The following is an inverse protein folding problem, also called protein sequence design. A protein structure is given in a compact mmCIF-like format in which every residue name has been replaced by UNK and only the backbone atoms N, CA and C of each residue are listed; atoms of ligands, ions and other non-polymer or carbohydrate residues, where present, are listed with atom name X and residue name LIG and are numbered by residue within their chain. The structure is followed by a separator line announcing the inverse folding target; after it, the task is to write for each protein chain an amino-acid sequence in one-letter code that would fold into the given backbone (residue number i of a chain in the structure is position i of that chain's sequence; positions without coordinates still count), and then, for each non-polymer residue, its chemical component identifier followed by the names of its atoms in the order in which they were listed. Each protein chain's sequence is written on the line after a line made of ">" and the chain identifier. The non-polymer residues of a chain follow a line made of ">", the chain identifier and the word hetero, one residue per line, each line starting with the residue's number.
data_IF_360059187910
#
_entry.id   IF_360059187910
#
_cell.length_a   1.000
_cell.length_b   1.000
_cell.length_c   1.000
_cell.angle_alpha   90.00
_cell.angle_beta   90.00
_cell.angle_gamma   90.00
#
_symmetry.space_group_name_H-M   'P 1'
#
loop_
_entity.id
_entity.type
_entity.pdbx_description
1 polymer ?
#
# COMPACT_ATOMS: atom_id res chain seq x y z
N UNK A 1 24.63 -33.20 60.57
CA UNK A 1 24.90 -32.96 59.06
C UNK A 1 23.27 -33.37 57.96
N UNK A 2 23.10 -32.38 56.90
CA UNK A 2 21.96 -32.38 55.84
C UNK A 2 21.03 -31.56 56.46
N UNK A 3 21.08 -30.19 56.09
CA UNK A 3 19.52 -29.35 56.19
C UNK A 3 19.57 -29.71 54.77
N UNK A 4 18.01 -30.07 53.83
CA UNK A 4 17.70 -30.68 53.01
C UNK A 4 16.85 -29.00 52.85
N UNK A 5 17.29 -28.04 52.08
CA UNK A 5 16.46 -26.87 51.59
C UNK A 5 15.67 -27.31 49.66
N UNK A 6 14.37 -27.51 50.35
CA UNK A 6 13.55 -28.51 48.96
C UNK A 6 13.31 -26.47 48.43
N UNK A 7 14.14 -26.33 47.39
CA UNK A 7 13.77 -25.20 46.34
C UNK A 7 12.74 -25.79 45.20
N UNK A 8 11.97 -25.68 45.87
CA UNK A 8 10.31 -25.64 44.50
C UNK A 8 10.83 -24.84 43.67
N UNK A 9 11.87 -24.88 42.46
CA UNK A 9 11.34 -24.01 41.29
C UNK A 9 9.99 -24.62 40.50
N UNK A 10 9.29 -23.18 40.67
CA UNK A 10 8.02 -22.78 40.30
C UNK A 10 8.45 -22.19 38.63
N UNK A 11 8.33 -23.65 37.63
CA UNK A 11 8.47 -23.13 36.25
C UNK A 11 7.08 -22.65 35.99
N UNK A 12 6.87 -21.28 36.46
CA UNK A 12 5.80 -20.68 35.60
C UNK A 12 6.38 -20.30 33.78
N UNK A 13 5.95 -21.54 33.00
CA UNK A 13 6.28 -20.95 31.56
C UNK A 13 5.08 -19.84 31.31
N UNK A 14 5.59 -18.80 31.34
CA UNK A 14 4.90 -17.46 31.04
C UNK A 14 5.11 -17.61 29.33
N UNK A 15 3.98 -18.69 29.06
CA UNK A 15 3.40 -18.51 27.39
C UNK A 15 3.19 -17.46 27.08
N UNK A 16 4.09 -16.64 26.52
CA UNK A 16 3.90 -15.07 26.17
C UNK A 16 2.93 -15.53 24.39
N UNK A 17 1.76 -15.42 24.81
CA UNK A 17 1.15 -15.76 23.48
C UNK A 17 0.98 -14.64 22.74
N UNK A 18 1.90 -14.31 21.98
CA UNK A 18 2.39 -13.28 21.39
C UNK A 18 0.92 -13.48 19.66
N UNK A 19 -0.12 -13.12 20.75
CA UNK A 19 -1.84 -12.50 19.41
C UNK A 19 -1.11 -12.02 18.24
N UNK A 20 -0.38 -12.71 16.86
CA UNK A 20 0.50 -11.75 16.75
C UNK A 20 -1.08 -11.18 15.64
N UNK A 21 -1.88 -10.30 16.21
CA UNK A 21 -2.98 -9.56 15.20
C UNK A 21 -2.48 -9.26 13.75
N UNK A 22 -3.34 -9.99 13.19
CA UNK A 22 -2.92 -9.99 11.46
C UNK A 22 -3.50 -8.13 11.18
N UNK A 23 -2.36 -7.66 11.09
CA UNK A 23 -2.57 -6.45 10.27
C UNK A 23 -3.05 -6.39 9.00
N UNK A 24 -4.00 -5.68 8.78
CA UNK A 24 -4.65 -5.47 7.43
C UNK A 24 -5.89 -3.98 7.71
N UNK A 25 -5.37 -3.17 6.59
CA UNK A 25 -6.09 -2.00 5.93
C UNK A 25 -6.76 -3.00 4.76
N UNK A 26 -6.67 -3.57 4.35
CA UNK A 26 -7.37 -3.71 2.71
C UNK A 26 -7.98 -5.17 3.50
N UNK A 27 -9.46 -5.43 2.83
CA UNK A 27 -10.39 -6.10 3.45
C UNK A 27 -10.43 -6.97 2.41
N UNK A 28 -9.59 -8.15 2.49
CA UNK A 28 -8.82 -9.39 1.68
C UNK A 28 -8.91 -10.36 2.55
N UNK A 29 -9.14 -11.99 2.09
CA UNK A 29 -8.82 -13.13 2.05
C UNK A 29 -7.79 -13.32 2.20
N UNK A 30 -7.05 -14.31 2.94
CA UNK A 30 -5.68 -14.59 3.47
C UNK A 30 -4.85 -15.41 1.73
N UNK A 31 -5.43 -15.45 0.60
CA UNK A 31 -5.13 -15.99 -0.85
C UNK A 31 -4.56 -14.93 -1.41
N UNK A 32 -4.62 -13.93 -0.75
CA UNK A 32 -3.84 -12.64 -1.45
C UNK A 32 -2.54 -11.95 -0.67
N UNK A 33 -1.71 -12.32 -1.55
CA UNK A 33 0.23 -11.88 -0.88
C UNK A 33 -0.15 -10.52 0.16
N UNK A 34 0.84 -10.60 0.94
CA UNK A 34 0.54 -9.35 1.91
C UNK A 34 2.00 -8.94 2.23
N UNK A 35 2.44 -8.01 2.01
CA UNK A 35 3.45 -7.04 2.21
C UNK A 35 3.27 -5.92 3.27
N UNK A 36 4.03 -5.61 4.33
CA UNK A 36 3.34 -4.33 5.06
C UNK A 36 5.01 -3.77 5.46
N UNK A 37 4.55 -2.69 4.94
CA UNK A 37 5.57 -1.09 5.33
C UNK A 37 5.41 -0.27 6.31
N UNK A 38 6.30 0.37 7.21
CA UNK A 38 6.20 1.28 7.75
C UNK A 38 6.86 2.78 7.38
N UNK A 39 6.18 3.53 7.55
CA UNK A 39 6.52 4.95 6.47
C UNK A 39 7.46 5.53 7.78
N UNK A 40 8.60 6.54 7.46
CA UNK A 40 8.90 7.21 5.97
C UNK A 40 9.22 5.91 5.25
N UNK A 41 8.62 5.87 3.83
CA UNK A 41 9.08 5.38 2.96
C UNK A 41 10.06 5.87 2.62
N UNK A 42 11.07 5.17 1.76
CA UNK A 42 12.52 6.12 1.30
C UNK A 42 11.79 7.59 0.30
N UNK A 43 12.48 8.86 0.69
CA UNK A 43 12.18 10.17 0.13
C UNK A 43 10.73 10.48 0.28
N UNK A 44 10.13 9.70 1.58
CA UNK A 44 8.41 10.20 1.97
C UNK A 44 8.73 10.68 3.21
N UNK A 45 7.70 11.64 3.46
CA UNK A 45 7.98 12.37 5.02
C UNK A 45 6.70 12.34 5.49
N UNK A 46 5.68 11.26 5.43
CA UNK A 46 5.22 10.41 5.89
C UNK A 46 5.32 9.88 7.26
N UNK A 47 4.55 9.93 8.15
CA UNK A 47 4.62 8.40 9.32
C UNK A 47 3.35 8.05 9.17
N UNK A 48 3.79 6.53 9.28
CA UNK A 48 2.16 5.68 9.06
C UNK A 48 2.34 4.09 8.64
N UNK A 49 1.84 3.41 7.88
CA UNK A 49 2.15 1.74 7.87
C UNK A 49 1.09 2.03 6.42
N UNK A 50 1.70 1.28 5.61
CA UNK A 50 1.29 0.86 4.66
C UNK A 50 0.92 -1.21 4.51
N UNK A 51 0.17 -0.91 3.61
CA UNK A 51 -0.47 -2.52 3.44
C UNK A 51 -0.83 -3.01 2.02
N UNK A 52 0.23 -3.56 1.26
CA UNK A 52 0.26 -3.78 -0.20
C UNK A 52 -0.05 -5.52 -0.37
N UNK A 53 -1.12 -5.31 -1.54
CA UNK A 53 -1.78 -6.85 -1.16
C UNK A 53 -1.79 -7.16 -3.02
N UNK A 54 -1.30 -8.51 -3.23
CA UNK A 54 -0.83 -9.14 -4.55
C UNK A 54 -2.29 -9.93 -4.83
N UNK A 55 -2.32 -10.06 -5.93
CA UNK A 55 -3.60 -11.40 -6.55
C UNK A 55 -2.85 -12.09 -6.01
N UNK A 56 -3.66 -13.80 -5.63
CA UNK A 56 -2.97 -15.09 -5.54
C UNK A 56 -2.34 -15.51 -6.40
N UNK A 57 -2.62 -15.44 -8.01
CA UNK A 57 -1.08 -15.83 -9.10
C UNK A 57 -1.51 -14.32 -9.74
N UNK A 58 0.49 -14.32 -10.51
CA UNK A 58 0.65 -14.02 -11.67
C UNK A 58 0.29 -12.60 -11.82
N UNK A 59 0.66 -11.56 -10.39
CA UNK A 59 1.03 -10.32 -10.74
C UNK A 59 2.45 -9.84 -10.86
N UNK A 60 3.65 -11.33 -10.90
CA UNK A 60 4.56 -10.51 -11.63
C UNK A 60 4.93 -11.03 -12.77
N UNK A 61 4.32 -11.86 -13.41
CA UNK A 61 4.36 -12.54 -14.55
C UNK A 61 3.45 -12.10 -16.00
N UNK A 62 4.87 -11.51 -16.92
CA UNK A 62 4.16 -10.48 -17.59
C UNK A 62 2.90 -10.93 -18.95
N UNK A 63 2.77 -12.06 -19.13
CA UNK A 63 1.98 -13.21 -19.77
C UNK A 63 0.34 -13.07 -19.19
N UNK A 64 0.55 -12.69 -17.70
CA UNK A 64 -0.77 -12.97 -17.20
C UNK A 64 -1.65 -11.91 -17.27
N UNK A 65 -3.14 -12.10 -17.03
CA UNK A 65 -4.02 -10.82 -16.74
C UNK A 65 -3.99 -9.81 -15.86
N UNK A 66 -3.43 -10.19 -14.56
CA UNK A 66 -3.19 -9.58 -13.55
C UNK A 66 -1.82 -9.18 -13.48
N UNK A 67 -0.84 -9.31 -14.37
CA UNK A 67 0.57 -8.99 -14.43
C UNK A 67 0.75 -7.42 -14.02
N UNK A 68 1.21 -6.76 -12.86
CA UNK A 68 1.38 -5.30 -12.19
C UNK A 68 -0.05 -4.64 -11.84
N UNK A 69 -0.74 -6.13 -11.56
CA UNK A 69 -2.27 -5.58 -11.17
C UNK A 69 -1.92 -5.88 -9.48
N UNK A 70 -2.46 -4.87 -8.65
CA UNK A 70 -2.63 -4.97 -7.12
C UNK A 70 -2.83 -4.02 -6.40
N UNK A 71 -3.15 -3.70 -5.04
CA UNK A 71 -3.31 -2.65 -4.02
C UNK A 71 -3.17 -2.31 -3.46
N UNK A 72 -2.73 -1.27 -2.78
CA UNK A 72 -2.08 -0.88 -1.47
C UNK A 72 -2.63 0.71 -0.78
N UNK A 73 -2.64 -0.07 0.22
CA UNK A 73 -3.26 1.02 1.10
C UNK A 73 -2.29 1.57 2.25
N UNK A 74 -2.33 3.42 2.86
CA UNK A 74 -1.45 4.15 3.54
C UNK A 74 -2.46 4.38 4.40
N UNK A 75 -1.98 3.85 5.54
CA UNK A 75 -2.98 5.20 6.85
C UNK A 75 -1.52 6.03 7.39
N UNK A 76 -1.70 7.44 7.14
CA UNK A 76 -0.39 7.93 7.86
C UNK A 76 -1.37 9.42 8.42
N UNK A 77 -0.71 10.09 9.12
CA UNK A 77 -0.78 10.41 10.22
C UNK A 77 -0.67 12.27 10.00
N UNK A 78 -1.99 12.49 8.80
CA UNK A 78 -2.21 13.82 8.27
C UNK A 78 -3.51 13.65 8.38
N UNK A 79 -3.72 14.88 9.31
CA UNK A 79 -5.14 15.29 9.34
C UNK A 79 -5.53 16.59 8.30
N UNK A 80 -5.41 16.20 7.22
CA UNK A 80 -6.15 16.72 5.81
C UNK A 80 -6.36 16.09 4.81
N UNK A 81 -7.25 16.76 4.08
CA UNK A 81 -7.78 16.05 2.54
C UNK A 81 -6.23 15.52 2.27
N UNK A 82 -5.48 15.13 0.85
CA UNK A 82 -4.22 15.49 0.04
C UNK A 82 -4.91 15.36 -0.97
N UNK A 83 -4.33 16.43 -1.71
CA UNK A 83 -5.03 16.78 -3.45
C UNK A 83 -4.38 16.82 -4.02
N UNK A 84 -4.51 16.32 -5.12
CA UNK A 84 -3.91 15.40 -6.81
C UNK A 84 -2.82 15.56 -6.75
N UNK A 85 -2.04 16.69 -6.53
CA UNK A 85 -0.77 17.17 -7.05
C UNK A 85 -0.15 16.86 -6.22
N UNK A 86 -0.45 16.43 -4.53
CA UNK A 86 0.50 15.93 -3.44
C UNK A 86 0.41 14.44 -4.18
N UNK A 87 -0.29 13.35 -4.39
CA UNK A 87 -0.62 12.34 -4.58
C UNK A 87 0.16 12.22 -6.45
N UNK A 88 0.50 13.07 -6.89
CA UNK A 88 1.75 12.82 -7.76
C UNK A 88 3.20 12.79 -7.37
N UNK A 89 2.87 13.32 -6.82
CA UNK A 89 4.35 13.93 -6.05
C UNK A 89 4.92 13.00 -5.55
N UNK A 90 3.60 11.96 -4.65
CA UNK A 90 3.99 10.88 -3.87
C UNK A 90 4.22 9.67 -4.43
N UNK A 91 3.38 9.44 -5.61
CA UNK A 91 3.33 8.35 -6.32
C UNK A 91 4.66 8.44 -7.38
N UNK A 92 5.36 9.26 -7.65
CA UNK A 92 6.53 9.88 -8.64
C UNK A 92 8.02 9.32 -7.37
N UNK A 93 7.63 9.81 -6.30
CA UNK A 93 8.49 9.66 -5.35
C UNK A 93 9.16 7.71 -4.94
N UNK A 94 7.34 7.35 -4.69
CA UNK A 94 7.25 5.78 -4.51
C UNK A 94 8.03 5.17 -5.38
N UNK A 95 7.67 5.39 -6.57
CA UNK A 95 7.98 4.70 -7.87
C UNK A 95 9.68 4.56 -8.28
N UNK A 96 9.87 5.84 -7.66
CA UNK A 96 11.47 6.38 -8.16
C UNK A 96 12.00 5.86 -6.98
N UNK A 97 11.85 5.45 -5.69
CA UNK A 97 12.70 4.69 -4.90
C UNK A 97 12.31 3.14 -5.12
N UNK A 98 11.39 2.59 -5.25
CA UNK A 98 10.98 0.68 -5.97
C UNK A 98 11.93 0.60 -7.12
N UNK A 99 12.71 1.87 -7.78
CA UNK A 99 13.28 1.51 -8.57
C UNK A 99 14.95 1.65 -8.62
N UNK A 100 14.78 2.25 -7.50
CA UNK A 100 16.70 2.79 -7.24
C UNK A 100 17.14 3.97 -8.47
N UNK A 101 15.93 4.73 -8.44
CA UNK A 101 16.35 6.09 -9.61
C UNK A 101 16.44 7.39 -8.13
N UNK A 102 17.15 8.04 -8.45
CA UNK A 102 17.65 9.46 -7.64
C UNK A 102 16.49 10.49 -7.83
N UNK A 103 15.59 11.00 -7.57
CA UNK A 103 14.58 12.00 -7.63
C UNK A 103 15.34 13.03 -8.01
N UNK A 104 16.88 13.26 -7.65
CA UNK A 104 16.71 14.70 -8.09
C UNK A 104 17.67 14.49 -9.70
N UNK A 105 18.05 13.13 -10.04
CA UNK A 105 18.16 13.24 -11.36
C UNK A 105 17.26 13.48 -12.25
N UNK A 106 17.57 14.62 -12.88
CA UNK A 106 16.31 14.74 -13.78
C UNK A 106 16.68 13.69 -15.27
N UNK A 107 17.78 13.28 -15.67
CA UNK A 107 18.46 12.84 -16.97
C UNK A 107 17.94 11.46 -17.02
N UNK A 108 17.69 10.74 -15.72
CA UNK A 108 17.08 9.45 -15.73
C UNK A 108 16.43 8.90 -16.49
N UNK A 109 16.23 8.32 -17.43
CA UNK A 109 15.36 7.60 -18.41
C UNK A 109 14.13 6.60 -17.97
N UNK A 110 14.90 6.29 -16.51
CA UNK A 110 13.57 4.97 -15.90
C UNK A 110 12.71 6.38 -14.94
N UNK A 111 13.02 7.71 -14.69
CA UNK A 111 12.15 8.68 -13.82
C UNK A 111 11.06 8.02 -14.08
N UNK A 112 10.31 7.78 -13.02
CA UNK A 112 9.08 7.93 -12.77
C UNK A 112 8.15 9.21 -12.92
N UNK A 113 7.01 9.45 -13.41
CA UNK A 113 6.20 10.87 -13.54
C UNK A 113 4.44 10.65 -13.40
N UNK A 114 3.83 10.89 -12.42
CA UNK A 114 2.49 10.89 -12.46
C UNK A 114 1.41 11.97 -13.08
N UNK A 115 0.47 11.60 -13.24
CA UNK A 115 -1.28 12.48 -13.42
C UNK A 115 -2.13 12.18 -12.65
N UNK A 116 -2.62 13.02 -11.92
CA UNK A 116 -4.04 12.31 -11.11
C UNK A 116 -4.63 13.43 -11.29
N UNK A 117 -6.25 13.02 -11.95
CA UNK A 117 -7.59 13.77 -11.54
C UNK A 117 -7.97 13.65 -10.74
N UNK A 118 -8.86 14.34 -9.88
CA UNK A 118 -10.21 14.24 -9.34
C UNK A 118 -11.34 14.07 -9.88
N UNK A 119 -12.58 12.88 -9.59
CA UNK A 119 -13.07 12.40 -10.57
C UNK A 119 -14.48 12.75 -9.68
N UNK A 120 -14.14 12.25 -8.28
CA UNK A 120 -15.71 12.83 -7.36
C UNK A 120 -15.34 12.56 -6.02
N UNK A 121 -16.55 13.18 -4.85
CA UNK A 121 -15.91 13.22 -3.80
C UNK A 121 -17.21 12.78 -3.31
N UNK A 122 -17.13 11.90 -2.02
CA UNK A 122 -18.44 11.23 -2.06
C UNK A 122 -18.28 11.22 0.12
N UNK A 123 -19.36 12.43 0.41
CA UNK A 123 -19.24 12.61 1.95
C UNK A 123 -17.29 12.49 2.11
N UNK A 124 -16.80 11.59 3.01
CA UNK A 124 -15.20 12.06 3.44
C UNK A 124 -14.21 11.54 2.50
N UNK A 125 -14.94 10.46 1.29
CA UNK A 125 -14.00 10.29 0.48
C UNK A 125 -13.56 10.71 -0.94
N UNK A 126 -12.71 10.96 -1.29
CA UNK A 126 -12.43 11.75 -2.28
C UNK A 126 -11.55 10.76 -3.25
N UNK A 127 -12.54 10.71 -4.47
CA UNK A 127 -12.02 9.63 -5.62
C UNK A 127 -11.15 10.08 -6.45
N UNK A 128 -10.13 9.43 -7.06
CA UNK A 128 -9.00 9.87 -8.16
C UNK A 128 -8.87 8.51 -8.98
N UNK A 129 -8.34 9.39 -10.45
CA UNK A 129 -7.70 8.46 -11.25
C UNK A 129 -6.55 9.01 -12.27
N UNK A 130 -5.64 8.36 -12.28
CA UNK A 130 -4.20 8.91 -12.99
C UNK A 130 -3.77 7.52 -14.07
N UNK A 131 -2.41 7.99 -13.88
CA UNK A 131 -1.50 7.15 -14.64
C UNK A 131 -0.37 7.89 -13.95
N UNK A 132 0.69 6.28 -14.03
CA UNK A 132 1.82 6.47 -13.81
C UNK A 132 3.10 5.73 -14.51
N UNK A 133 3.74 6.71 -14.91
CA UNK A 133 4.66 6.36 -16.03
C UNK A 133 5.84 5.80 -15.04
N UNK A 134 6.34 4.49 -15.63
CA UNK A 134 7.66 4.33 -14.59
C UNK A 134 7.95 3.14 -15.33
N UNK A 135 9.44 2.53 -14.51
CA UNK A 135 10.01 0.96 -14.87
C UNK A 135 9.91 0.02 -13.94
N UNK A 136 9.87 -1.55 -14.87
CA UNK A 136 9.99 -2.38 -13.84
C UNK A 136 11.00 -3.11 -13.67
N UNK A 137 11.62 -2.80 -12.76
CA UNK A 137 12.98 -3.41 -12.50
C UNK A 137 12.79 -4.62 -12.31
N UNK A 138 11.52 -5.52 -12.02
CA UNK A 138 11.49 -6.93 -11.14
C UNK A 138 11.21 -7.51 -12.42
N UNK A 139 10.19 -7.87 -13.52
CA UNK A 139 9.89 -8.35 -14.37
C UNK A 139 10.48 -8.67 -15.70
N UNK A 140 10.08 -7.41 -16.77
CA UNK A 140 10.61 -6.84 -17.76
C UNK A 140 12.03 -6.11 -17.78
N UNK A 141 12.42 -5.46 -17.39
CA UNK A 141 13.43 -4.43 -17.27
C UNK A 141 12.97 -3.15 -18.35
N UNK A 142 11.79 -3.34 -18.56
CA UNK A 142 10.76 -1.93 -19.57
C UNK A 142 10.37 -0.63 -18.48
N UNK A 143 9.78 0.31 -19.53
CA UNK A 143 9.42 1.37 -18.77
C UNK A 143 7.88 0.95 -19.83
N UNK A 144 6.57 1.00 -18.47
CA UNK A 144 5.42 1.12 -18.71
C UNK A 144 4.34 1.97 -18.22
N UNK A 145 3.27 2.10 -18.41
CA UNK A 145 2.31 2.47 -17.56
C UNK A 145 1.14 1.53 -16.46
N UNK A 146 1.11 2.29 -15.26
CA UNK A 146 -0.11 1.87 -14.79
C UNK A 146 -1.13 2.92 -14.52
N UNK A 147 -1.86 2.65 -14.93
CA UNK A 147 -3.39 2.85 -14.53
C UNK A 147 -3.47 2.76 -12.90
N UNK A 148 -4.13 4.42 -12.44
CA UNK A 148 -4.24 4.18 -10.85
C UNK A 148 -5.64 4.50 -10.50
N UNK A 149 -6.69 3.78 -9.97
CA UNK A 149 -7.63 4.61 -8.99
C UNK A 149 -7.04 4.74 -7.69
N UNK A 150 -7.66 5.98 -6.96
CA UNK A 150 -7.55 6.54 -5.36
C UNK A 150 -8.75 6.54 -4.78
N UNK A 151 -8.94 6.13 -3.71
CA UNK A 151 -9.61 6.28 -3.04
C UNK A 151 -9.09 7.05 -1.35
N UNK A 152 -9.47 8.32 -1.17
CA UNK A 152 -8.39 9.04 -0.47
C UNK A 152 -9.98 9.63 1.03
N UNK A 153 -9.50 8.64 2.17
CA UNK A 153 -10.51 8.86 3.43
C UNK A 153 -10.29 9.59 4.34
N UNK A 154 -10.64 11.05 4.61
CA UNK A 154 -9.91 11.58 5.23
C UNK A 154 -10.94 11.20 6.84
N UNK A 155 -10.15 10.96 7.81
CA UNK A 155 -10.30 10.30 9.04
C UNK A 155 -10.85 11.52 9.94
N UNK A 156 -11.40 12.40 10.42
CA UNK A 156 -11.43 13.55 11.16
C UNK A 156 -11.10 13.25 12.72
N UNK A 157 -11.22 12.18 13.22
CA UNK A 157 -11.98 11.75 14.20
C UNK A 157 -10.65 10.99 14.63
N UNK A 158 -10.02 10.02 13.87
CA UNK A 158 -8.95 9.55 14.16
C UNK A 158 -7.08 10.21 13.86
N UNK A 159 -7.88 11.99 13.12
CA UNK A 159 -6.93 13.04 12.54
C UNK A 159 -5.64 11.75 11.85
N UNK A 160 -6.16 11.36 10.95
CA UNK A 160 -5.74 10.53 9.75
C UNK A 160 -5.72 10.20 8.69
N UNK A 161 -5.34 10.74 7.62
CA UNK A 161 -5.57 10.09 6.26
C UNK A 161 -5.87 8.72 5.68
N UNK A 162 -6.58 8.13 5.16
CA UNK A 162 -6.14 6.83 4.10
C UNK A 162 -6.21 6.74 2.72
N UNK A 163 -5.79 6.33 2.47
CA UNK A 163 -5.25 6.01 0.71
C UNK A 163 -5.53 4.65 0.54
N UNK A 164 -6.67 4.41 -0.16
CA UNK A 164 -6.51 3.02 -1.06
C UNK A 164 -6.12 3.23 -2.37
N UNK A 165 -5.06 2.85 -3.12
CA UNK A 165 -4.65 2.68 -4.19
C UNK A 165 -4.96 1.54 -4.88
N UNK A 166 -5.14 0.90 -6.44
CA UNK A 166 -5.19 0.02 -6.82
C UNK A 166 -4.55 0.35 -8.28
N UNK A 167 -3.48 -0.14 -8.87
CA UNK A 167 -3.19 -0.20 -10.00
C UNK A 167 -3.12 -1.59 -11.13
N UNK A 168 -3.17 -1.14 -12.35
CA UNK A 168 -2.66 -2.55 -12.97
C UNK A 168 -2.67 -1.08 -14.49
N UNK A 169 -1.61 -2.24 -15.39
CA UNK A 169 -1.13 -1.70 -16.61
C UNK A 169 -2.73 -1.44 -17.53
N UNK A 170 -3.69 -2.57 -17.26
CA UNK A 170 -4.79 -2.20 -18.21
C UNK A 170 -5.18 -1.36 -18.06
N UNK A 171 -6.34 -0.86 -19.07
CA UNK A 171 -7.09 0.20 -19.03
C UNK A 171 -8.32 0.50 -18.76
N UNK A 172 -8.73 1.23 -17.78
CA UNK A 172 -10.11 1.26 -17.08
C UNK A 172 -11.12 0.12 -17.03
N UNK A 173 -11.53 -0.26 -18.45
CA UNK A 173 -12.68 -0.92 -19.01
C UNK A 173 -12.43 -2.49 -19.14
N UNK A 174 -11.08 -3.09 -19.46
CA UNK A 174 -10.49 -4.04 -19.08
C UNK A 174 -11.16 -5.14 -17.71
N UNK A 175 -12.07 -6.08 -17.37
CA UNK A 175 -12.21 -7.04 -16.54
C UNK A 175 -11.15 -6.89 -15.26
N UNK A 176 -10.01 -6.82 -15.44
CA UNK A 176 -9.42 -6.93 -14.42
C UNK A 176 -9.55 -5.83 -13.14
N UNK A 177 -10.54 -4.67 -13.55
CA UNK A 177 -10.75 -3.62 -12.72
C UNK A 177 -11.89 -3.98 -12.38
N UNK A 178 -13.00 -5.10 -12.60
CA UNK A 178 -14.03 -5.89 -12.42
C UNK A 178 -13.42 -6.19 -10.53
N UNK A 179 -12.76 -6.76 -10.61
CA UNK A 179 -11.48 -7.33 -9.27
C UNK A 179 -11.22 -5.87 -8.21
N UNK A 180 -10.63 -5.18 -8.76
CA UNK A 180 -9.77 -4.17 -8.37
C UNK A 180 -10.66 -3.33 -7.61
N UNK A 181 -11.91 -3.21 -8.29
CA UNK A 181 -13.22 -2.20 -8.15
C UNK A 181 -13.44 -2.63 -6.83
N UNK A 182 -13.50 -3.64 -6.43
CA UNK A 182 -13.92 -4.93 -5.41
C UNK A 182 -13.11 -5.08 -3.77
N UNK A 183 -11.73 -3.98 -4.22
CA UNK A 183 -11.20 -4.08 -2.96
C UNK A 183 -12.04 -2.80 -2.26
N UNK A 184 -11.53 -2.50 -0.96
CA UNK A 184 -12.21 -1.90 -0.12
C UNK A 184 -11.10 -1.96 1.52
N UNK A 185 -10.95 -0.80 2.23
CA UNK A 185 -10.56 -0.61 3.04
C UNK A 185 -11.18 -1.30 4.18
N UNK A 186 -10.74 -2.45 5.20
CA UNK A 186 -11.02 -2.94 6.36
C UNK A 186 -11.73 -2.08 7.19
N UNK A 187 -13.10 -2.14 7.46
CA UNK A 187 -14.25 -1.99 8.14
C UNK A 187 -14.36 0.36 8.04
N UNK A 188 -13.80 -0.16 6.37
CA UNK A 188 -13.54 1.56 5.89
C UNK A 188 -12.42 2.24 5.87
N UNK A 189 -11.07 2.06 6.99
CA UNK A 189 -10.09 2.21 6.88
C UNK A 189 -10.12 3.22 8.38
N UNK A 190 -11.00 4.17 8.60
CA UNK A 190 -10.86 5.41 9.68
C UNK A 190 -11.06 4.09 11.25
N UNK A 191 -10.52 3.53 11.72
CA UNK A 191 -10.42 2.67 12.62
C UNK A 191 -10.27 3.56 13.46
N UNK A 192 -10.20 3.73 15.13
CA UNK A 192 -9.49 4.28 16.00
C UNK A 192 -8.76 3.34 16.74
#
# INVERSE_FOLDING_TARGET
>A
MKKLLIIILFFCSIFTFGQKSDFNLIQLDSTWGQEVLRFPARNMNYIGVGDIRFPPKGWINPEHTFFWSYAYAWSIDVNRKIPASELELDLEKYFNSLNKVDVNDKTNSRKASATIKKVKSKKNVTFFEGKVHTFDRFATNKRFVLNVKIKSHFCKKAKKTVLLFTFSPKEFTNEVWETLNNIDLEKGGCKN
#
